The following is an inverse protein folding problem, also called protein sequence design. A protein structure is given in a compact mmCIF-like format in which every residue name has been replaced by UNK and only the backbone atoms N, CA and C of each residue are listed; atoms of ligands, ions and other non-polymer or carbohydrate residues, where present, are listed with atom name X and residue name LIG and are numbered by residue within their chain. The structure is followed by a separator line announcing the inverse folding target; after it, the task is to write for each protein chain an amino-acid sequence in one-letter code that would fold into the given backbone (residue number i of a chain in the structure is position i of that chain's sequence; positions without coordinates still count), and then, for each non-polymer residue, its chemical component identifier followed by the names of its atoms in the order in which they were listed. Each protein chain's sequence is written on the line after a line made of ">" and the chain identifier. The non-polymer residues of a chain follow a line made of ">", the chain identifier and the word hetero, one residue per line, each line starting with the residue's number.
data_IF_251385469064
#
_entry.id   IF_251385469064
#
_cell.length_a   1.000
_cell.length_b   1.000
_cell.length_c   1.000
_cell.angle_alpha   90.00
_cell.angle_beta   90.00
_cell.angle_gamma   90.00
#
_symmetry.space_group_name_H-M   'P 1'
#
loop_
_entity.id
_entity.type
_entity.pdbx_description
1 polymer ?
#
# COMPACT_ATOMS: atom_id res chain seq x y z
N UNK A 1 21.46 -56.44 36.64
CA UNK A 1 20.73 -58.15 37.24
C UNK A 1 19.28 -57.62 36.33
N UNK A 2 19.37 -58.82 35.19
CA UNK A 2 19.90 -59.83 34.80
C UNK A 2 19.84 -59.73 33.19
N UNK A 3 20.84 -59.78 31.84
CA UNK A 3 21.10 -60.97 31.38
C UNK A 3 19.99 -61.93 30.86
N UNK A 4 20.25 -61.77 29.32
CA UNK A 4 20.30 -62.77 28.56
C UNK A 4 20.76 -62.12 27.33
N UNK A 5 21.88 -62.52 26.46
CA UNK A 5 22.39 -62.49 25.55
C UNK A 5 22.61 -63.46 24.31
N UNK A 6 22.76 -62.80 23.12
CA UNK A 6 23.05 -63.66 21.57
C UNK A 6 22.32 -62.85 20.54
N UNK A 7 22.85 -62.27 19.32
CA UNK A 7 24.60 -62.12 18.93
C UNK A 7 24.40 -61.43 17.66
N UNK A 8 25.15 -60.71 17.61
CA UNK A 8 25.37 -59.47 16.04
C UNK A 8 24.99 -60.02 15.06
N UNK A 9 25.07 -59.15 14.16
CA UNK A 9 25.10 -59.07 12.91
C UNK A 9 24.99 -57.23 12.35
N UNK A 10 25.90 -56.70 12.97
CA UNK A 10 26.37 -55.56 12.19
C UNK A 10 27.67 -55.55 10.73
N UNK A 11 27.39 -55.82 9.50
CA UNK A 11 28.32 -55.23 9.06
C UNK A 11 27.83 -54.22 7.84
N UNK A 12 27.83 -53.44 7.75
CA UNK A 12 27.77 -52.33 6.55
C UNK A 12 28.12 -53.00 4.79
N UNK A 13 26.98 -52.78 4.53
CA UNK A 13 26.91 -52.81 2.97
C UNK A 13 25.43 -52.98 2.47
N UNK A 14 24.74 -52.11 1.70
CA UNK A 14 23.15 -52.02 0.80
C UNK A 14 22.97 -53.25 0.77
N UNK A 15 22.83 -54.34 1.53
CA UNK A 15 21.92 -55.53 0.59
C UNK A 15 20.93 -55.50 0.69
N UNK A 16 20.10 -55.33 -0.49
CA UNK A 16 18.67 -55.64 -0.56
C UNK A 16 18.06 -56.97 0.00
N UNK A 17 17.56 -56.63 1.55
CA UNK A 17 16.89 -57.53 2.00
C UNK A 17 16.17 -58.06 1.26
N UNK A 18 16.26 -59.31 0.62
CA UNK A 18 15.07 -60.37 0.72
C UNK A 18 14.98 -60.85 1.51
N UNK A 19 13.63 -61.12 2.67
CA UNK A 19 13.35 -61.93 3.30
C UNK A 19 13.32 -63.53 3.34
N UNK A 20 14.87 -63.80 3.40
CA UNK A 20 15.19 -64.93 3.77
C UNK A 20 14.81 -65.57 4.98
N UNK A 21 13.66 -66.21 5.02
CA UNK A 21 13.66 -66.51 6.43
C UNK A 21 14.80 -67.71 7.39
N UNK A 22 15.25 -67.18 7.88
CA UNK A 22 16.49 -67.91 8.89
C UNK A 22 15.74 -69.52 8.69
N UNK A 23 16.68 -70.29 8.11
CA UNK A 23 16.19 -72.19 7.79
C UNK A 23 15.62 -72.88 6.99
N UNK A 24 15.40 -72.27 5.88
CA UNK A 24 15.23 -73.11 4.65
C UNK A 24 16.53 -73.55 4.33
N UNK A 25 16.53 -75.31 3.78
CA UNK A 25 17.64 -75.75 3.23
C UNK A 25 17.57 -75.49 1.51
N UNK A 26 19.76 -75.57 2.01
CA UNK A 26 20.38 -75.18 0.55
C UNK A 26 19.50 -74.96 -0.70
N UNK A 27 18.17 -75.93 -1.28
CA UNK A 27 17.30 -76.03 -2.30
C UNK A 27 17.16 -74.68 -2.83
N UNK A 28 16.21 -73.72 -1.43
CA UNK A 28 15.86 -72.66 -2.13
C UNK A 28 16.76 -71.10 -2.15
N UNK A 29 17.81 -71.49 -2.45
CA UNK A 29 18.59 -70.20 -2.18
C UNK A 29 18.34 -69.83 -3.57
N UNK A 30 18.25 -69.83 -4.61
CA UNK A 30 17.66 -69.28 -6.10
C UNK A 30 16.31 -69.36 -6.23
N UNK A 31 15.23 -69.60 -5.92
CA UNK A 31 14.05 -69.62 -6.00
C UNK A 31 13.35 -68.38 -7.52
N UNK A 32 13.87 -67.51 -7.00
CA UNK A 32 13.66 -66.75 -8.18
C UNK A 32 14.47 -66.81 -9.74
N UNK A 33 15.77 -67.35 -9.74
CA UNK A 33 16.47 -67.62 -10.63
C UNK A 33 15.48 -68.84 -11.48
N UNK A 34 14.77 -69.59 -10.75
CA UNK A 34 14.10 -71.23 -11.04
C UNK A 34 12.96 -70.61 -11.76
N UNK A 35 12.28 -69.03 -11.25
CA UNK A 35 11.42 -68.93 -12.12
C UNK A 35 11.27 -68.12 -12.86
N UNK A 36 12.50 -67.44 -13.10
CA UNK A 36 12.55 -66.85 -14.07
C UNK A 36 13.04 -67.27 -15.45
N UNK A 37 14.21 -68.58 -14.86
CA UNK A 37 14.33 -69.42 -16.34
C UNK A 37 12.94 -70.74 -16.67
N UNK A 38 11.72 -71.02 -15.54
CA UNK A 38 10.55 -71.01 -16.25
C UNK A 38 9.86 -70.29 -17.36
N UNK A 39 9.96 -68.95 -16.60
CA UNK A 39 9.33 -68.03 -17.13
C UNK A 39 10.08 -67.53 -19.29
N UNK A 40 11.22 -67.92 -18.62
CA UNK A 40 11.67 -67.73 -20.23
C UNK A 40 11.62 -68.53 -21.16
N UNK A 41 11.48 -70.02 -20.58
CA UNK A 41 11.19 -71.10 -21.35
C UNK A 41 9.83 -71.41 -21.64
N UNK A 42 8.75 -70.90 -20.71
CA UNK A 42 7.73 -70.79 -21.33
C UNK A 42 7.12 -69.94 -22.54
N UNK A 43 8.12 -68.68 -22.41
CA UNK A 43 7.87 -67.53 -23.26
C UNK A 43 8.67 -68.32 -24.79
N UNK A 44 9.95 -68.55 -25.00
CA UNK A 44 10.40 -69.52 -26.08
C UNK A 44 9.66 -70.42 -26.51
N UNK A 45 8.72 -71.38 -25.89
CA UNK A 45 8.12 -72.52 -26.25
C UNK A 45 6.84 -71.98 -26.59
N UNK A 46 6.03 -70.73 -26.38
CA UNK A 46 5.13 -69.89 -26.64
C UNK A 46 5.19 -69.02 -27.99
N UNK A 47 6.39 -68.56 -27.95
CA UNK A 47 6.76 -68.09 -29.56
C UNK A 47 7.19 -68.86 -30.66
N UNK A 48 7.46 -70.30 -30.07
CA UNK A 48 7.96 -71.44 -30.73
C UNK A 48 6.85 -71.85 -31.62
N UNK A 49 5.66 -72.34 -30.98
CA UNK A 49 4.41 -72.78 -31.01
C UNK A 49 3.70 -71.35 -32.27
N UNK A 50 3.58 -70.61 -32.03
CA UNK A 50 3.26 -69.42 -32.77
C UNK A 50 4.00 -70.00 -33.93
N UNK A 51 5.29 -69.59 -34.42
CA UNK A 51 6.09 -69.55 -35.44
C UNK A 51 5.23 -70.87 -35.98
N UNK A 52 5.52 -72.01 -35.45
CA UNK A 52 5.12 -73.40 -35.92
C UNK A 52 3.24 -72.85 -36.75
N UNK A 53 2.32 -72.52 -35.72
CA UNK A 53 1.27 -72.55 -36.19
C UNK A 53 1.44 -71.70 -37.61
N UNK A 54 1.80 -70.59 -37.91
CA UNK A 54 2.50 -69.77 -39.01
C UNK A 54 2.92 -70.26 -40.43
N UNK A 55 3.90 -71.26 -39.60
CA UNK A 55 5.29 -71.65 -40.73
C UNK A 55 4.42 -73.05 -41.24
N UNK A 56 4.00 -74.00 -40.32
CA UNK A 56 4.06 -75.64 -40.58
C UNK A 56 5.40 -76.22 -40.76
N UNK A 57 6.39 -75.47 -40.76
CA UNK A 57 7.47 -76.24 -40.91
C UNK A 57 8.63 -76.05 -39.78
N UNK A 58 9.43 -77.03 -39.32
CA UNK A 58 10.10 -76.72 -37.87
C UNK A 58 11.21 -76.56 -38.31
N UNK A 59 11.99 -75.98 -39.42
CA UNK A 59 12.91 -75.67 -40.04
C UNK A 59 12.84 -74.08 -39.87
N UNK A 60 11.71 -73.51 -39.35
CA UNK A 60 11.15 -72.35 -39.24
C UNK A 60 11.60 -71.86 -37.56
N UNK A 61 11.74 -72.74 -36.28
CA UNK A 61 12.12 -72.75 -35.49
C UNK A 61 13.69 -72.28 -35.08
N UNK A 62 14.64 -72.64 -36.30
CA UNK A 62 15.87 -72.14 -35.78
C UNK A 62 16.35 -71.27 -36.65
N UNK A 63 15.42 -70.22 -37.18
CA UNK A 63 15.76 -68.74 -37.52
C UNK A 63 15.05 -68.10 -35.95
N UNK A 64 16.62 -67.60 -35.56
CA UNK A 64 16.64 -66.96 -34.69
C UNK A 64 15.62 -65.50 -34.95
N UNK A 65 16.05 -64.70 -36.03
CA UNK A 65 15.54 -63.61 -36.25
C UNK A 65 13.75 -63.56 -36.17
N UNK A 66 13.12 -64.66 -36.68
CA UNK A 66 11.96 -64.97 -36.61
C UNK A 66 11.15 -65.57 -35.41
N UNK A 67 12.10 -65.94 -34.72
CA UNK A 67 11.84 -66.38 -33.33
C UNK A 67 11.81 -64.79 -32.33
N UNK A 68 12.71 -64.17 -31.91
CA UNK A 68 12.67 -62.75 -31.98
C UNK A 68 11.59 -62.19 -32.11
N UNK A 69 11.52 -61.97 -33.45
CA UNK A 69 10.35 -60.77 -33.90
C UNK A 69 9.00 -61.26 -33.78
N UNK A 70 8.58 -63.00 -33.15
CA UNK A 70 7.64 -63.15 -32.54
C UNK A 70 7.50 -63.46 -31.03
N UNK A 71 9.13 -63.19 -30.41
CA UNK A 71 8.54 -62.52 -28.94
C UNK A 71 8.53 -61.59 -28.22
N UNK A 72 8.45 -60.07 -29.74
CA UNK A 72 8.17 -59.24 -29.48
C UNK A 72 6.69 -58.78 -29.23
N UNK A 73 6.21 -57.83 -28.40
CA UNK A 73 5.39 -57.40 -27.72
C UNK A 73 4.45 -58.96 -27.40
N UNK A 74 4.76 -59.66 -26.78
CA UNK A 74 3.85 -60.70 -26.02
C UNK A 74 3.67 -60.97 -25.09
N UNK A 75 2.63 -61.22 -24.49
CA UNK A 75 2.40 -61.32 -23.19
C UNK A 75 1.83 -62.93 -22.67
N UNK A 76 2.65 -63.41 -21.43
CA UNK A 76 1.95 -64.31 -21.32
C UNK A 76 1.80 -64.35 -19.84
N UNK A 77 0.80 -65.62 -19.34
CA UNK A 77 0.66 -65.44 -18.01
C UNK A 77 1.82 -66.49 -17.02
N UNK A 78 2.52 -65.70 -16.06
CA UNK A 78 4.20 -66.39 -15.56
C UNK A 78 3.70 -68.04 -14.58
N UNK A 79 4.56 -68.18 -14.14
CA UNK A 79 4.64 -68.96 -13.17
C UNK A 79 3.99 -68.71 -12.26
N UNK A 80 2.38 -69.48 -11.69
CA UNK A 80 2.06 -69.47 -10.19
C UNK A 80 2.15 -70.88 -9.23
N UNK A 81 3.09 -70.55 -8.44
CA UNK A 81 3.02 -72.21 -7.25
C UNK A 81 1.86 -71.64 -6.47
N UNK A 82 1.32 -73.31 -5.87
CA UNK A 82 0.25 -73.50 -5.41
C UNK A 82 0.61 -72.73 -3.92
N UNK A 83 1.86 -72.40 -3.29
CA UNK A 83 1.70 -71.39 -2.16
C UNK A 83 1.53 -69.80 -2.78
N UNK A 84 0.95 -69.50 -3.94
CA UNK A 84 0.43 -68.09 -4.00
C UNK A 84 1.96 -67.43 -4.67
N UNK A 85 3.34 -67.60 -4.39
CA UNK A 85 4.20 -67.07 -4.84
C UNK A 85 4.33 -67.31 -6.50
N UNK A 86 4.38 -66.25 -7.25
CA UNK A 86 4.38 -66.04 -8.78
C UNK A 86 5.37 -65.04 -9.36
N UNK A 87 5.59 -65.29 -10.84
CA UNK A 87 6.05 -64.21 -11.28
C UNK A 87 5.17 -63.07 -11.95
N UNK A 88 3.54 -63.34 -11.76
CA UNK A 88 2.87 -62.51 -12.51
C UNK A 88 2.23 -62.65 -13.75
N UNK A 89 2.16 -61.55 -14.46
CA UNK A 89 2.34 -61.55 -16.20
C UNK A 89 3.54 -61.04 -16.76
N UNK A 90 3.77 -61.73 -17.59
CA UNK A 90 5.03 -61.63 -18.22
C UNK A 90 5.19 -61.11 -19.57
N UNK A 91 5.31 -60.01 -19.76
CA UNK A 91 5.26 -58.78 -20.78
C UNK A 91 6.93 -58.99 -21.86
N UNK A 92 6.81 -58.83 -22.76
CA UNK A 92 8.25 -58.50 -23.13
C UNK A 92 7.98 -57.11 -24.25
N UNK A 93 8.83 -56.42 -24.35
CA UNK A 93 8.66 -55.29 -24.78
C UNK A 93 8.59 -55.11 -26.13
N UNK A 94 8.67 -54.34 -27.03
CA UNK A 94 9.17 -53.45 -28.47
C UNK A 94 10.52 -54.51 -29.34
N UNK A 95 11.56 -54.55 -27.93
CA UNK A 95 12.64 -55.07 -28.37
C UNK A 95 12.85 -56.63 -27.89
N UNK A 96 12.03 -57.37 -27.59
CA UNK A 96 11.85 -58.24 -26.48
C UNK A 96 12.30 -58.72 -25.56
N UNK A 97 12.47 -57.69 -24.41
CA UNK A 97 13.11 -57.63 -23.71
C UNK A 97 12.15 -57.41 -22.47
N UNK A 98 12.16 -58.00 -21.50
CA UNK A 98 11.11 -58.20 -19.89
C UNK A 98 10.52 -56.68 -19.50
N UNK A 99 9.14 -56.54 -19.69
CA UNK A 99 9.05 -55.26 -19.08
C UNK A 99 8.64 -55.43 -17.79
N UNK A 100 9.51 -54.37 -16.76
CA UNK A 100 9.52 -54.81 -15.15
C UNK A 100 7.35 -54.13 -14.45
N UNK A 101 7.59 -55.10 -13.87
CA UNK A 101 6.32 -54.81 -12.44
C UNK A 101 7.25 -54.22 -11.24
N UNK A 102 6.96 -53.19 -10.86
CA UNK A 102 7.31 -52.51 -9.49
C UNK A 102 6.20 -52.26 -8.50
N UNK A 103 6.51 -52.59 -7.39
CA UNK A 103 5.61 -52.15 -6.11
C UNK A 103 6.38 -51.29 -5.57
N UNK A 104 5.87 -50.33 -5.04
CA UNK A 104 6.49 -49.88 -4.03
C UNK A 104 5.75 -49.97 -2.33
N UNK A 105 6.74 -50.41 -1.45
CA UNK A 105 6.09 -50.65 -0.14
C UNK A 105 6.32 -49.23 0.88
N UNK A 106 5.62 -49.53 1.85
CA UNK A 106 6.25 -48.47 3.20
C UNK A 106 6.19 -49.43 4.17
N UNK A 107 6.84 -49.13 5.02
CA UNK A 107 7.28 -49.54 6.49
C UNK A 107 7.40 -49.02 7.67
N UNK A 108 5.71 -49.18 8.19
CA UNK A 108 5.67 -48.13 9.03
C UNK A 108 6.39 -48.36 10.43
N UNK A 109 6.98 -47.25 10.82
CA UNK A 109 7.48 -47.18 12.40
C UNK A 109 6.89 -47.73 13.19
N UNK A 110 6.11 -47.80 13.42
CA UNK A 110 4.90 -47.88 15.18
C UNK A 110 4.70 -49.34 14.32
N UNK A 111 3.94 -49.77 13.45
CA UNK A 111 3.36 -51.18 13.04
C UNK A 111 4.98 -51.82 12.64
N UNK A 112 5.20 -52.80 12.95
CA UNK A 112 6.11 -54.13 12.35
C UNK A 112 5.70 -55.19 11.01
N UNK A 113 5.18 -53.50 10.13
CA UNK A 113 4.16 -54.25 8.92
C UNK A 113 4.64 -53.42 7.77
N UNK A 114 4.80 -54.08 6.61
CA UNK A 114 4.93 -53.91 5.39
C UNK A 114 3.68 -53.81 4.50
N UNK A 115 3.26 -52.13 4.09
CA UNK A 115 2.36 -52.44 3.49
C UNK A 115 3.00 -51.55 1.64
N UNK A 116 1.80 -52.30 0.73
CA UNK A 116 2.20 -51.77 -0.50
C UNK A 116 1.61 -49.93 -0.27
N UNK A 117 1.74 -49.06 -1.00
CA UNK A 117 1.08 -47.87 -1.09
C UNK A 117 1.05 -47.50 -2.85
N UNK A 118 1.73 -48.36 -3.71
CA UNK A 118 1.69 -47.75 -5.18
C UNK A 118 2.23 -49.15 -6.02
N UNK A 119 1.43 -49.02 -7.08
CA UNK A 119 1.65 -50.12 -7.95
C UNK A 119 1.95 -49.32 -9.12
N UNK A 120 3.41 -49.58 -9.62
CA UNK A 120 4.03 -49.16 -11.00
C UNK A 120 3.29 -50.77 -12.44
N UNK A 121 2.40 -50.54 -12.96
CA UNK A 121 2.29 -51.42 -14.20
C UNK A 121 2.59 -50.80 -15.49
N UNK A 122 3.44 -51.43 -16.20
CA UNK A 122 3.05 -51.16 -17.56
C UNK A 122 2.29 -51.17 -18.48
N UNK A 123 2.13 -49.82 -19.28
CA UNK A 123 1.13 -50.34 -20.87
C UNK A 123 2.02 -49.55 -22.08
N UNK A 124 1.50 -51.02 -22.66
CA UNK A 124 2.17 -50.78 -24.24
C UNK A 124 1.88 -49.20 -25.13
N UNK A 125 2.87 -48.79 -25.65
CA UNK A 125 2.29 -47.66 -26.46
C UNK A 125 1.92 -48.32 -28.20
N UNK A 126 0.75 -48.17 -28.86
CA UNK A 126 0.16 -49.14 -29.66
C UNK A 126 1.20 -48.26 -31.43
N UNK A 127 1.17 -47.31 -31.18
CA UNK A 127 2.02 -46.35 -32.36
C UNK A 127 3.61 -46.13 -32.09
N UNK A 128 4.65 -46.70 -31.83
CA UNK A 128 6.01 -46.85 -31.81
C UNK A 128 6.40 -47.73 -32.17
N UNK A 129 7.63 -47.83 -32.64
CA UNK A 129 8.79 -48.32 -33.58
C UNK A 129 10.05 -48.66 -32.62
N UNK A 130 9.93 -49.60 -31.97
CA UNK A 130 11.16 -49.64 -31.00
C UNK A 130 12.15 -49.87 -31.96
N UNK A 131 12.26 -50.55 -32.79
CA UNK A 131 13.57 -50.81 -33.83
C UNK A 131 14.35 -49.74 -34.12
N UNK A 132 13.52 -48.31 -34.71
CA UNK A 132 14.18 -47.52 -35.17
C UNK A 132 14.50 -46.87 -33.86
N UNK A 133 13.97 -46.51 -33.13
CA UNK A 133 14.12 -45.60 -32.08
C UNK A 133 14.87 -46.03 -30.68
N UNK A 134 15.16 -47.65 -30.66
CA UNK A 134 15.99 -47.78 -29.72
C UNK A 134 14.74 -47.93 -28.42
N UNK A 135 13.85 -47.88 -28.58
CA UNK A 135 12.74 -47.93 -27.25
C UNK A 135 12.34 -49.01 -27.14
N UNK A 136 11.66 -49.02 -25.58
CA UNK A 136 11.06 -50.34 -25.58
C UNK A 136 9.23 -50.36 -26.33
N UNK A 137 9.58 -49.12 -26.21
CA UNK A 137 7.88 -48.75 -26.72
C UNK A 137 6.71 -49.24 -25.93
N UNK A 138 7.07 -48.74 -23.82
CA UNK A 138 6.16 -48.65 -22.95
C UNK A 138 6.29 -47.68 -22.29
N UNK A 139 5.24 -47.36 -21.66
CA UNK A 139 5.06 -46.78 -20.35
C UNK A 139 4.88 -46.99 -18.90
N UNK A 140 5.25 -46.39 -17.88
CA UNK A 140 4.70 -46.59 -16.59
C UNK A 140 3.89 -45.99 -15.90
N UNK A 141 2.79 -46.67 -15.63
CA UNK A 141 1.59 -45.99 -14.94
C UNK A 141 1.87 -46.44 -13.58
N UNK A 142 1.37 -45.50 -12.64
CA UNK A 142 1.52 -45.73 -11.30
C UNK A 142 0.33 -45.25 -10.74
N UNK A 143 -0.27 -46.37 -9.82
CA UNK A 143 -1.49 -46.38 -9.27
C UNK A 143 -1.49 -46.52 -7.75
N UNK A 144 -2.05 -45.48 -7.07
CA UNK A 144 -1.83 -45.53 -5.46
C UNK A 144 -2.78 -47.09 -4.95
N UNK A 145 -2.45 -47.57 -4.35
CA UNK A 145 -3.19 -48.77 -3.37
C UNK A 145 -3.47 -47.94 -2.36
N UNK A 146 -3.03 -47.06 -1.48
CA UNK A 146 -3.76 -46.51 -0.49
C UNK A 146 -3.95 -44.74 -1.22
N UNK A 147 -5.02 -44.96 -0.33
CA UNK A 147 -5.88 -43.46 -0.24
C UNK A 147 -5.48 -42.12 1.01
N UNK A 148 -4.98 -41.22 0.11
CA UNK A 148 -4.38 -40.41 1.03
C UNK A 148 -3.54 -40.26 1.85
N UNK A 149 -2.41 -41.29 1.30
CA UNK A 149 -1.01 -41.78 1.71
C UNK A 149 0.34 -40.31 1.45
N UNK A 150 0.06 -39.77 0.24
CA UNK A 150 0.71 -38.59 0.67
C UNK A 150 0.56 -37.49 1.38
N UNK A 151 1.60 -36.24 1.81
CA UNK A 151 1.23 -35.36 2.73
C UNK A 151 0.94 -34.01 1.61
N UNK A 152 0.59 -34.04 0.53
CA UNK A 152 -0.08 -33.16 -0.35
C UNK A 152 -1.09 -32.85 0.41
N UNK A 153 -2.03 -31.54 0.04
CA UNK A 153 -3.27 -30.76 0.51
C UNK A 153 -4.19 -32.24 0.12
N UNK A 154 -4.62 -32.57 -1.28
CA UNK A 154 -5.42 -33.79 -1.47
C UNK A 154 -5.03 -34.95 -1.60
N UNK A 155 -4.19 -35.63 -0.62
CA UNK A 155 -3.68 -36.50 -0.60
C UNK A 155 -3.10 -37.61 -1.43
N UNK A 156 -3.12 -37.14 -2.74
CA UNK A 156 -2.84 -37.79 -4.02
C UNK A 156 -1.40 -37.67 -4.64
N UNK A 157 -0.95 -38.53 -4.90
CA UNK A 157 0.57 -38.51 -5.55
C UNK A 157 0.88 -37.39 -6.02
N UNK A 158 1.91 -35.96 -5.47
CA UNK A 158 2.07 -35.32 -5.93
C UNK A 158 2.77 -34.99 -7.07
N UNK A 159 2.60 -34.10 -8.35
CA UNK A 159 3.18 -33.86 -9.65
C UNK A 159 4.55 -34.02 -9.72
N UNK A 160 5.27 -34.20 -10.57
CA UNK A 160 7.00 -34.40 -10.55
C UNK A 160 7.42 -33.01 -10.23
N UNK A 161 7.12 -31.72 -10.73
CA UNK A 161 7.53 -30.61 -10.87
C UNK A 161 6.44 -29.49 -10.10
N UNK A 162 6.53 -28.53 -9.09
CA UNK A 162 5.45 -27.42 -8.67
C UNK A 162 5.27 -27.26 -9.60
N UNK A 163 4.06 -26.26 -9.72
CA UNK A 163 3.67 -25.25 -10.52
C UNK A 163 4.45 -24.62 -10.91
N UNK A 164 4.76 -23.52 -10.22
CA UNK A 164 5.63 -22.60 -9.92
C UNK A 164 7.38 -22.84 -10.37
N UNK A 165 7.79 -23.99 -10.02
CA UNK A 165 9.25 -24.33 -10.44
C UNK A 165 9.68 -24.78 -8.93
N UNK A 166 10.74 -25.08 -8.46
CA UNK A 166 11.65 -25.53 -6.92
C UNK A 166 11.73 -23.99 -6.83
N UNK A 167 12.43 -23.22 -7.47
CA UNK A 167 13.01 -21.88 -7.19
C UNK A 167 12.09 -20.88 -7.67
N UNK A 168 10.90 -20.94 -7.74
CA UNK A 168 9.73 -20.03 -8.30
C UNK A 168 9.95 -19.40 -9.51
N UNK A 169 10.79 -20.40 -10.25
CA UNK A 169 11.34 -19.53 -12.25
C UNK A 169 10.09 -19.73 -13.10
N UNK A 170 9.80 -20.26 -12.80
CA UNK A 170 8.07 -20.61 -13.69
C UNK A 170 7.26 -19.35 -13.46
N UNK A 171 7.10 -18.64 -12.20
CA UNK A 171 5.69 -17.66 -11.82
C UNK A 171 5.79 -16.59 -12.04
N UNK A 172 5.13 -15.80 -12.92
CA UNK A 172 4.94 -15.04 -13.31
C UNK A 172 4.64 -13.26 -12.49
N UNK A 173 5.31 -12.77 -12.03
CA UNK A 173 5.72 -11.64 -10.93
C UNK A 173 5.34 -9.96 -11.66
N UNK A 174 4.54 -9.88 -13.38
CA UNK A 174 4.72 -8.78 -13.62
C UNK A 174 3.54 -8.18 -13.07
N UNK A 175 2.90 -8.52 -12.99
CA UNK A 175 1.15 -8.19 -12.22
C UNK A 175 1.43 -7.35 -10.84
N UNK A 176 2.18 -8.11 -10.58
CA UNK A 176 2.61 -7.69 -8.80
C UNK A 176 3.63 -6.32 -8.80
N UNK A 177 4.74 -6.73 -9.27
CA UNK A 177 5.73 -5.53 -9.60
C UNK A 177 5.40 -4.25 -10.10
N UNK A 178 3.84 -4.59 -11.17
CA UNK A 178 3.51 -2.93 -11.73
C UNK A 178 2.42 -3.03 -11.15
N UNK A 179 2.23 -3.68 -10.13
CA UNK A 179 0.20 -2.61 -9.07
C UNK A 179 1.40 -2.20 -7.88
N UNK A 180 2.84 -2.88 -7.55
CA UNK A 180 3.55 -2.28 -6.09
C UNK A 180 4.04 -0.79 -7.21
N UNK A 181 4.27 -0.55 -8.14
CA UNK A 181 4.97 0.98 -8.65
C UNK A 181 4.01 1.58 -8.63
N UNK A 182 2.55 1.21 -9.10
CA UNK A 182 1.52 2.12 -9.69
C UNK A 182 1.80 2.69 -8.07
N UNK A 183 0.90 1.77 -6.81
CA UNK A 183 1.09 2.30 -5.80
C UNK A 183 2.14 3.06 -4.84
N UNK A 184 3.49 2.94 -5.38
CA UNK A 184 4.40 3.76 -4.85
C UNK A 184 4.32 5.39 -5.71
N UNK A 185 4.13 5.36 -6.94
CA UNK A 185 3.51 6.48 -7.69
C UNK A 185 2.65 7.20 -7.09
N UNK A 186 1.39 6.62 -7.12
CA UNK A 186 0.44 7.18 -6.24
C UNK A 186 0.90 8.26 -4.89
N UNK A 187 1.64 7.43 -3.84
CA UNK A 187 1.84 7.97 -2.91
C UNK A 187 2.57 8.86 -3.07
N UNK A 188 3.80 8.95 -3.93
CA UNK A 188 4.85 10.13 -4.32
C UNK A 188 4.14 11.75 -4.51
N UNK A 189 2.97 11.42 -5.71
CA UNK A 189 2.50 12.35 -6.43
C UNK A 189 1.61 12.68 -5.10
N UNK A 190 1.02 12.24 -4.12
CA UNK A 190 0.65 12.73 -3.15
C UNK A 190 0.80 13.42 -2.13
N UNK A 191 2.37 13.33 -1.92
CA UNK A 191 3.20 13.85 -0.71
C UNK A 191 4.18 14.88 -1.60
N UNK A 192 4.18 14.84 -3.18
CA UNK A 192 4.35 15.80 -4.25
C UNK A 192 3.38 17.36 -3.75
N UNK A 193 2.19 17.07 -4.21
CA UNK A 193 1.40 18.00 -4.03
C UNK A 193 1.11 18.39 -2.61
N UNK A 194 1.02 17.96 -1.44
CA UNK A 194 1.00 18.25 -0.21
C UNK A 194 2.11 19.33 0.05
N UNK A 195 3.58 19.12 -0.17
CA UNK A 195 4.52 19.51 -0.32
C UNK A 195 4.75 20.78 -0.72
N UNK A 196 4.48 20.91 -2.14
CA UNK A 196 3.72 22.26 -3.90
C UNK A 196 3.07 23.09 -2.27
N UNK A 197 2.15 22.59 -1.87
CA UNK A 197 0.69 23.19 -1.40
C UNK A 197 1.45 23.88 -0.13
N UNK A 198 2.17 23.41 0.84
CA UNK A 198 3.05 23.59 1.73
C UNK A 198 3.93 24.78 1.23
N UNK A 199 4.75 24.53 0.53
CA UNK A 199 5.91 25.49 -0.16
C UNK A 199 5.11 26.85 -0.82
N UNK A 200 3.71 26.59 -1.20
CA UNK A 200 2.88 27.90 -2.13
C UNK A 200 2.44 28.91 -0.53
N UNK A 201 2.13 27.75 0.06
CA UNK A 201 1.54 29.04 1.28
C UNK A 201 2.51 29.22 2.39
N UNK A 202 3.69 29.03 1.94
CA UNK A 202 4.93 29.49 2.97
C UNK A 202 5.16 30.77 2.07
N UNK A 203 4.93 30.92 0.72
CA UNK A 203 5.92 31.55 0.11
C UNK A 203 4.67 33.28 -0.30
N UNK A 204 3.65 32.40 0.05
CA UNK A 204 2.82 33.19 0.22
C UNK A 204 2.55 34.64 1.34
N UNK A 205 2.65 34.21 2.29
CA UNK A 205 2.97 34.41 3.81
C UNK A 205 4.43 35.27 3.53
N UNK A 206 5.03 34.78 3.16
CA UNK A 206 6.71 35.98 2.88
C UNK A 206 6.47 36.94 2.52
N UNK A 207 5.43 36.91 1.39
CA UNK A 207 4.81 38.61 0.39
C UNK A 207 4.74 39.85 1.92
N UNK A 208 4.57 38.83 2.79
CA UNK A 208 4.05 40.30 3.77
C UNK A 208 3.02 41.75 2.98
N UNK A 209 1.67 41.02 2.51
CA UNK A 209 0.96 41.72 1.61
C UNK A 209 0.12 42.72 2.54
N UNK A 210 0.13 42.95 3.78
CA UNK A 210 -0.14 43.74 4.94
C UNK A 210 1.13 44.41 5.26
N UNK A 211 2.41 44.28 4.81
CA UNK A 211 3.34 45.18 5.35
C UNK A 211 3.18 46.63 4.64
N UNK A 212 3.66 47.92 4.83
CA UNK A 212 3.77 49.46 4.48
C UNK A 212 5.03 49.20 5.09
N UNK A 213 5.86 50.13 4.09
CA UNK A 213 6.43 50.79 3.76
C UNK A 213 6.12 52.25 4.31
N UNK A 214 7.87 52.84 4.77
CA UNK A 214 7.38 54.35 5.52
C UNK A 214 7.46 55.09 4.39
N UNK A 215 8.03 54.80 2.80
CA UNK A 215 8.12 55.68 2.37
C UNK A 215 6.36 55.60 1.53
N UNK A 216 5.69 54.73 1.64
CA UNK A 216 4.79 54.70 0.63
C UNK A 216 3.70 55.34 1.67
N UNK A 217 4.20 55.83 3.06
CA UNK A 217 3.21 56.83 4.10
C UNK A 217 3.71 58.05 4.26
N UNK A 218 2.63 58.86 4.23
CA UNK A 218 3.05 60.43 4.59
C UNK A 218 2.06 60.58 5.82
N UNK A 219 2.34 61.46 7.13
CA UNK A 219 2.27 61.36 8.22
C UNK A 219 1.61 63.31 7.89
N UNK A 220 0.57 63.66 8.24
CA UNK A 220 -0.52 64.64 7.46
C UNK A 220 -0.09 65.25 8.89
N UNK A 221 0.05 66.53 8.84
CA UNK A 221 -0.06 67.34 10.15
C UNK A 221 -1.12 68.09 10.08
N UNK A 222 -1.15 68.52 11.45
CA UNK A 222 -2.73 68.53 12.09
C UNK A 222 -3.25 69.94 11.23
N UNK A 223 -2.49 71.15 10.57
CA UNK A 223 -3.28 72.27 9.78
C UNK A 223 -3.99 72.03 8.12
N UNK A 224 -2.98 70.66 7.76
CA UNK A 224 -3.32 69.82 6.86
C UNK A 224 -4.44 68.78 6.66
N UNK A 225 -4.40 68.51 7.78
CA UNK A 225 -6.07 67.51 8.48
C UNK A 225 -7.00 68.72 8.32
N UNK A 226 -7.29 70.24 8.78
CA UNK A 226 -8.15 70.81 9.14
C UNK A 226 -8.39 71.55 7.70
N UNK A 227 -7.56 71.98 6.70
CA UNK A 227 -7.87 72.28 5.40
C UNK A 227 -8.49 71.24 4.41
N UNK A 228 -8.26 69.73 4.65
CA UNK A 228 -8.54 68.58 3.83
C UNK A 228 -10.65 68.43 4.16
N UNK A 229 -10.25 68.23 5.44
CA UNK A 229 -11.85 68.80 5.87
C UNK A 229 -13.04 70.05 5.51
N UNK A 230 -12.19 70.72 5.18
CA UNK A 230 -13.38 72.04 5.22
C UNK A 230 -13.71 71.65 3.79
N UNK A 231 -12.67 71.26 1.99
CA UNK A 231 -13.67 70.76 1.37
C UNK A 231 -14.51 69.89 0.84
N UNK A 232 -15.05 68.74 1.68
CA UNK A 232 -15.85 68.21 1.82
C UNK A 232 -17.30 68.29 2.58
N UNK A 233 -18.15 69.02 2.25
CA UNK A 233 -19.37 69.69 2.45
C UNK A 233 -20.59 68.58 2.90
N UNK A 234 -20.49 68.48 4.23
CA UNK A 234 -22.01 68.64 5.28
C UNK A 234 -20.96 68.79 6.30
N UNK A 235 -21.24 70.11 7.17
CA UNK A 235 -21.28 70.42 8.38
C UNK A 235 -21.93 69.89 9.82
N UNK A 236 -21.81 68.73 9.71
CA UNK A 236 -22.67 68.42 10.96
C UNK A 236 -22.02 68.99 12.38
N UNK A 237 -22.84 69.44 13.22
CA UNK A 237 -22.09 70.44 14.48
C UNK A 237 -21.16 69.72 15.10
N UNK A 238 -20.52 68.51 14.55
CA UNK A 238 -19.50 67.49 15.77
C UNK A 238 -18.00 68.22 14.93
N UNK A 239 -17.81 69.64 13.92
CA UNK A 239 -16.86 69.97 13.28
C UNK A 239 -15.67 70.37 14.27
N UNK A 240 -16.01 70.60 15.34
CA UNK A 240 -15.18 71.58 16.51
C UNK A 240 -15.18 71.09 17.94
N UNK A 241 -15.06 68.94 17.91
CA UNK A 241 -14.73 68.28 19.15
C UNK A 241 -13.72 67.77 18.77
N UNK A 242 -12.36 67.61 19.87
CA UNK A 242 -11.36 67.03 19.87
C UNK A 242 -10.31 66.49 18.78
N UNK A 243 -9.35 67.62 19.17
CA UNK A 243 -8.32 68.06 18.06
C UNK A 243 -7.67 66.16 18.48
N UNK A 244 -7.20 65.69 18.96
CA UNK A 244 -7.27 64.35 19.76
C UNK A 244 -7.01 63.10 18.46
N UNK A 245 -8.18 63.51 17.87
CA UNK A 245 -8.65 62.06 16.73
C UNK A 245 -7.98 62.95 15.71
N UNK A 246 -7.37 63.80 15.59
CA UNK A 246 -6.87 64.77 14.13
C UNK A 246 -5.11 64.14 14.55
N UNK A 247 -4.57 63.95 15.24
CA UNK A 247 -3.19 64.27 15.79
C UNK A 247 -2.57 62.71 15.02
N UNK A 248 -3.43 61.89 14.49
CA UNK A 248 -2.94 60.42 13.76
C UNK A 248 -3.13 59.89 12.65
N UNK A 249 -3.02 61.01 11.75
CA UNK A 249 -3.49 61.05 10.20
C UNK A 249 -2.49 60.64 9.44
N UNK A 250 -2.62 59.86 8.58
CA UNK A 250 -1.47 59.25 7.84
C UNK A 250 -2.20 59.19 6.04
N UNK A 251 -1.88 59.81 4.73
CA UNK A 251 -1.93 59.18 4.15
C UNK A 251 -1.10 58.03 3.15
N UNK A 252 -2.00 56.91 2.52
CA UNK A 252 -1.23 55.77 2.29
C UNK A 252 -1.30 55.73 0.58
N UNK A 253 -0.38 55.51 0.04
CA UNK A 253 -0.32 56.07 -1.78
C UNK A 253 -1.11 57.26 -2.07
N UNK A 254 -1.85 56.92 -3.21
CA UNK A 254 -2.10 58.09 -3.84
C UNK A 254 -3.75 58.93 -3.29
N UNK A 255 -4.60 58.32 -2.25
CA UNK A 255 -5.38 58.88 -1.64
C UNK A 255 -5.74 58.05 -0.65
N UNK A 256 -4.98 57.23 0.20
CA UNK A 256 -5.81 56.11 1.17
C UNK A 256 -5.95 57.04 2.36
N UNK A 257 -6.57 57.65 3.02
CA UNK A 257 -6.81 58.38 4.57
C UNK A 257 -6.66 57.06 5.64
N UNK A 258 -6.07 57.41 6.26
CA UNK A 258 -5.85 56.03 7.65
C UNK A 258 -5.28 56.96 8.77
N UNK A 259 -5.54 56.16 9.54
CA UNK A 259 -5.39 56.43 11.28
C UNK A 259 -4.62 55.74 11.52
N UNK A 260 -3.95 55.75 12.46
CA UNK A 260 -2.32 54.93 12.83
C UNK A 260 -2.62 54.79 14.45
N UNK A 261 -1.53 54.14 14.88
CA UNK A 261 -1.66 54.19 16.44
C UNK A 261 0.16 53.84 16.20
N UNK A 262 1.17 54.55 17.13
CA UNK A 262 2.45 54.37 17.22
C UNK A 262 2.66 53.41 18.41
N UNK A 263 3.64 52.66 18.22
CA UNK A 263 4.12 51.83 19.46
C UNK A 263 6.02 52.10 19.10
N UNK A 264 6.29 52.48 20.83
CA UNK A 264 7.80 52.24 20.79
C UNK A 264 8.64 50.83 20.44
N UNK A 265 9.50 51.12 19.36
CA UNK A 265 10.33 50.05 18.99
C UNK A 265 11.26 50.17 19.77
N UNK A 266 11.56 49.10 20.54
CA UNK A 266 13.06 49.06 21.07
C UNK A 266 13.88 47.85 20.63
N UNK A 267 13.28 47.35 19.74
CA UNK A 267 13.79 45.93 18.69
C UNK A 267 13.02 45.37 18.07
N UNK A 268 14.43 45.19 16.37
CA UNK A 268 13.55 44.32 15.41
C UNK A 268 12.43 43.32 15.67
N UNK A 269 11.21 43.41 15.25
CA UNK A 269 10.29 42.85 15.31
C UNK A 269 9.92 41.76 14.62
N UNK A 270 10.08 40.12 14.60
CA UNK A 270 10.29 39.08 14.01
C UNK A 270 8.79 38.25 14.57
N UNK A 271 8.08 38.24 13.15
CA UNK A 271 6.93 38.05 13.33
C UNK A 271 7.24 36.15 13.16
N UNK A 272 5.98 35.56 13.80
CA UNK A 272 6.28 33.79 13.77
C UNK A 272 4.85 34.07 12.31
N UNK A 273 4.63 32.58 12.37
CA UNK A 273 3.49 31.78 11.38
C UNK A 273 2.47 32.12 11.89
N UNK A 274 1.81 31.84 13.22
CA UNK A 274 0.81 32.19 13.47
C UNK A 274 0.22 33.82 13.28
N UNK A 275 1.00 34.63 13.84
CA UNK A 275 1.06 36.52 13.27
C UNK A 275 1.31 36.82 11.99
N UNK A 276 1.95 36.15 10.92
CA UNK A 276 1.64 36.17 9.85
C UNK A 276 0.74 36.01 8.93
N UNK A 277 -0.30 34.82 9.07
CA UNK A 277 -1.58 34.51 8.99
C UNK A 277 -2.78 35.28 9.68
N UNK A 278 -2.44 35.23 11.04
CA UNK A 278 -3.22 36.36 11.73
C UNK A 278 -3.46 37.97 10.69
N UNK A 279 -2.28 38.85 10.65
CA UNK A 279 -2.38 39.68 9.88
C UNK A 279 -2.75 39.65 8.58
N UNK A 280 -2.51 38.73 7.36
CA UNK A 280 -2.83 38.40 6.28
C UNK A 280 -4.47 38.09 6.31
N UNK A 281 -5.23 37.68 7.45
CA UNK A 281 -6.65 37.48 7.05
C UNK A 281 -7.17 38.93 7.90
N UNK A 282 -6.57 39.00 8.78
CA UNK A 282 -7.22 41.16 9.27
C UNK A 282 -7.05 41.90 7.87
N UNK A 283 -6.05 41.52 6.88
CA UNK A 283 -6.18 42.06 5.62
C UNK A 283 -7.03 42.45 4.83
N UNK A 284 -7.33 40.41 4.79
CA UNK A 284 -8.21 40.33 4.23
C UNK A 284 -9.79 40.75 4.23
N UNK A 285 -10.13 40.66 5.79
CA UNK A 285 -11.40 40.89 6.06
C UNK A 285 -12.21 42.32 5.64
N UNK A 286 -13.46 42.12 5.03
CA UNK A 286 -13.66 43.28 4.35
C UNK A 286 -15.35 42.76 4.76
N UNK A 287 -16.30 43.96 6.04
CA UNK A 287 -17.48 43.58 6.42
C UNK A 287 -17.76 45.24 6.27
N UNK A 288 -19.22 45.32 6.43
CA UNK A 288 -19.46 46.93 6.52
C UNK A 288 -19.49 47.61 8.06
N UNK A 289 -19.52 46.68 8.80
CA UNK A 289 -19.17 46.87 10.95
C UNK A 289 -17.75 46.80 11.28
N UNK A 290 -17.07 46.27 9.99
CA UNK A 290 -15.65 46.45 10.51
C UNK A 290 -14.65 47.44 9.58
N UNK A 291 -13.96 48.03 10.71
CA UNK A 291 -13.14 48.98 10.14
C UNK A 291 -11.89 48.40 9.21
N UNK A 292 -11.43 48.75 7.96
CA UNK A 292 -10.00 47.92 7.16
C UNK A 292 -9.21 47.83 7.97
N UNK A 293 -8.21 46.90 8.48
CA UNK A 293 -7.24 46.98 8.56
C UNK A 293 -6.27 47.36 7.46
N UNK A 294 -5.49 48.24 7.65
CA UNK A 294 -4.41 48.74 6.34
C UNK A 294 -3.17 47.51 6.37
N UNK A 295 -2.36 47.83 7.33
CA UNK A 295 -1.29 47.39 7.63
C UNK A 295 -0.52 47.84 8.69
N UNK A 296 1.06 47.10 9.27
CA UNK A 296 1.81 47.87 9.72
C UNK A 296 2.80 47.73 8.98
N UNK A 297 3.77 49.54 9.30
CA UNK A 297 5.06 49.41 9.21
C UNK A 297 6.17 49.25 10.51
N UNK A 298 6.97 48.68 10.32
CA UNK A 298 7.91 48.28 11.28
C UNK A 298 9.46 47.88 10.71
N UNK A 299 10.29 48.38 11.92
CA UNK A 299 11.55 48.02 11.42
C UNK A 299 12.47 48.59 10.48
N UNK A 300 11.80 49.75 10.68
CA UNK A 300 12.45 51.02 9.47
C UNK A 300 13.23 52.46 10.25
N UNK A 301 12.42 52.81 11.71
CA UNK A 301 12.32 53.61 12.49
C UNK A 301 12.33 53.12 13.40
N UNK A 302 12.25 54.36 14.74
CA UNK A 302 12.33 53.71 16.34
C UNK A 302 10.90 53.67 16.73
N UNK A 303 10.03 53.58 15.83
CA UNK A 303 8.13 53.51 15.78
C UNK A 303 7.92 51.93 14.89
N UNK A 304 7.07 51.67 15.61
CA UNK A 304 6.03 51.22 14.55
C UNK A 304 4.88 51.44 14.53
N UNK A 305 3.88 51.60 13.30
CA UNK A 305 2.52 52.37 13.33
C UNK A 305 1.99 51.16 12.68
N UNK A 306 0.30 50.97 13.43
CA UNK A 306 -0.49 49.85 13.19
C UNK A 306 -1.50 51.11 12.60
N UNK A 307 -2.12 50.62 11.04
CA UNK A 307 -2.54 51.53 10.32
C UNK A 307 -4.36 50.70 9.80
N UNK A 308 -5.22 51.82 10.60
CA UNK A 308 -6.26 51.21 10.14
C UNK A 308 -6.91 52.70 8.86
N UNK A 309 -8.05 52.17 8.40
CA UNK A 309 -9.16 52.82 7.59
C UNK A 309 -9.22 54.02 8.47
N UNK A 310 -9.45 55.61 7.58
CA UNK A 310 -9.43 56.90 8.58
C UNK A 310 -11.35 56.85 8.77
N UNK A 311 -11.56 57.10 9.63
CA UNK A 311 -12.99 57.35 9.94
C UNK A 311 -13.60 58.54 10.24
N UNK A 312 -14.16 59.56 9.67
CA UNK A 312 -14.33 60.87 9.66
C UNK A 312 -14.66 61.16 10.79
N UNK A 313 -16.19 60.40 11.74
CA UNK A 313 -16.96 61.03 12.76
C UNK A 313 -16.15 60.56 14.33
N UNK A 314 -15.08 59.98 14.01
CA UNK A 314 -14.10 59.67 15.28
C UNK A 314 -15.22 58.54 15.88
N UNK A 315 -14.68 57.99 17.29
CA UNK A 315 -14.90 57.29 17.79
C UNK A 315 -16.02 57.51 18.35
N UNK A 316 -17.18 55.85 18.80
CA UNK A 316 -18.24 56.44 19.58
C UNK A 316 -18.20 57.22 20.80
N UNK A 317 -17.02 56.81 21.09
CA UNK A 317 -17.09 57.55 22.40
C UNK A 317 -17.04 58.95 22.47
N UNK A 318 -16.35 59.39 21.37
CA UNK A 318 -16.39 60.94 21.17
C UNK A 318 -18.30 61.40 20.90
N UNK A 319 -18.79 60.50 20.35
CA UNK A 319 -20.33 61.03 20.27
C UNK A 319 -21.04 60.66 21.14
N UNK A 320 -21.13 59.53 22.08
CA UNK A 320 -21.71 59.31 23.71
C UNK A 320 -21.51 60.30 24.11
N UNK A 321 -20.17 60.99 24.32
CA UNK A 321 -19.94 62.08 25.80
C UNK A 321 -19.80 63.48 24.82
N UNK A 322 -20.17 64.04 23.78
CA UNK A 322 -20.24 64.95 23.43
C UNK A 322 -22.10 65.78 23.48
N UNK A 323 -21.75 66.41 24.63
CA UNK A 323 -23.30 67.27 25.25
C UNK A 323 -23.99 67.86 24.10
N UNK A 324 -23.07 68.18 22.77
CA UNK A 324 -23.74 68.50 21.61
C UNK A 324 -24.91 68.05 20.83
N UNK A 325 -24.75 66.58 21.35
CA UNK A 325 -25.24 65.60 20.14
C UNK A 325 -26.12 64.68 21.00
N UNK A 326 -27.33 64.73 20.57
CA UNK A 326 -28.56 63.94 21.44
C UNK A 326 -29.10 62.77 20.23
N UNK A 327 -28.46 61.71 20.91
CA UNK A 327 -28.85 60.47 20.00
C UNK A 327 -29.98 59.84 20.67
N UNK A 328 -30.64 59.93 19.38
CA UNK A 328 -32.46 59.23 19.54
C UNK A 328 -32.36 58.25 19.78
N UNK A 329 -33.26 56.93 19.88
CA UNK A 329 -33.65 55.76 20.06
C UNK A 329 -33.17 54.61 18.90
N UNK A 330 -33.26 55.58 17.65
CA UNK A 330 -33.51 54.69 16.35
C UNK A 330 -31.81 54.56 16.34
N UNK A 331 -30.75 55.53 16.28
CA UNK A 331 -29.35 55.82 16.77
C UNK A 331 -28.84 54.86 17.26
N UNK A 332 -29.51 54.24 18.66
CA UNK A 332 -29.04 53.86 19.50
C UNK A 332 -29.56 52.17 19.06
N UNK A 333 -30.51 51.85 18.31
CA UNK A 333 -30.69 50.65 18.04
C UNK A 333 -30.16 50.40 16.62
N UNK A 334 -29.89 51.16 15.65
CA UNK A 334 -28.92 50.97 14.73
C UNK A 334 -27.56 50.84 14.89
N UNK A 335 -26.85 51.79 15.91
CA UNK A 335 -25.57 51.10 16.50
C UNK A 335 -25.23 49.73 17.23
N UNK A 336 -26.36 49.46 18.27
CA UNK A 336 -26.30 47.92 18.72
C UNK A 336 -26.20 46.74 17.63
N UNK A 337 -27.33 47.17 16.62
CA UNK A 337 -27.30 46.40 15.10
C UNK A 337 -25.80 46.10 14.38
N UNK A 338 -25.00 47.59 14.35
CA UNK A 338 -23.72 47.52 13.49
C UNK A 338 -22.57 46.74 14.44
N UNK A 339 -22.98 47.31 15.74
CA UNK A 339 -21.88 46.36 16.57
C UNK A 339 -21.64 44.39 16.50
N UNK A 340 -23.28 43.97 16.84
CA UNK A 340 -23.90 42.86 16.67
C UNK A 340 -23.09 41.87 15.46
N UNK A 341 -23.48 42.87 14.55
CA UNK A 341 -23.11 42.16 12.91
C UNK A 341 -21.49 41.89 12.78
N UNK A 342 -20.93 42.99 13.12
CA UNK A 342 -19.21 43.19 13.46
C UNK A 342 -18.55 42.16 13.89
N UNK A 343 -19.54 41.71 15.38
CA UNK A 343 -19.06 40.80 16.44
C UNK A 343 -19.30 39.46 15.64
N UNK A 344 -20.74 39.45 15.09
CA UNK A 344 -20.95 37.88 14.19
C UNK A 344 -19.53 37.58 13.26
N UNK A 345 -19.51 38.45 12.43
CA UNK A 345 -18.58 38.27 11.34
C UNK A 345 -17.24 37.67 11.89
N UNK A 346 -16.97 38.74 12.78
CA UNK A 346 -15.66 38.25 13.52
C UNK A 346 -15.55 36.93 13.98
N UNK A 347 -16.63 36.26 14.71
CA UNK A 347 -16.57 35.11 15.62
C UNK A 347 -16.97 34.01 14.68
N UNK A 348 -17.59 33.95 13.25
CA UNK A 348 -17.29 33.63 12.21
C UNK A 348 -16.36 33.22 11.52
N UNK A 349 -15.76 34.45 11.52
CA UNK A 349 -14.40 34.32 10.32
C UNK A 349 -13.10 33.68 11.27
N UNK A 350 -11.85 33.21 10.75
CA UNK A 350 -10.50 32.75 11.51
C UNK A 350 -10.60 33.56 12.17
N UNK A 351 -10.48 35.32 12.19
CA UNK A 351 -10.01 35.84 13.47
C UNK A 351 -10.32 35.64 14.80
N UNK A 352 -11.64 35.21 14.91
CA UNK A 352 -11.93 34.16 16.14
C UNK A 352 -13.16 35.44 17.16
N UNK A 353 -12.00 36.40 17.08
CA UNK A 353 -12.99 37.18 18.22
C UNK A 353 -12.11 38.84 17.92
N UNK A 354 -13.18 39.66 18.68
CA UNK A 354 -12.40 40.96 18.50
C UNK A 354 -11.41 41.07 20.08
N UNK A 355 -11.22 40.91 21.00
CA UNK A 355 -10.65 40.95 21.75
C UNK A 355 -10.53 42.29 22.79
N UNK A 356 -10.62 43.52 22.94
CA UNK A 356 -11.02 44.57 23.60
C UNK A 356 -12.21 45.29 22.98
N UNK A 357 -13.32 44.95 22.67
CA UNK A 357 -14.24 45.72 22.16
C UNK A 357 -14.57 47.15 23.51
N UNK A 358 -14.41 47.95 23.52
CA UNK A 358 -14.65 49.44 23.49
C UNK A 358 -15.33 50.45 23.35
N UNK A 359 -15.65 51.55 23.64
CA UNK A 359 -15.92 52.73 23.23
C UNK A 359 -15.25 53.53 22.31
N UNK A 360 -13.67 53.49 22.43
CA UNK A 360 -13.03 53.36 21.47
C UNK A 360 -12.15 53.11 19.97
N UNK A 361 -12.53 51.78 20.71
CA UNK A 361 -12.77 50.82 19.53
C UNK A 361 -13.55 50.76 18.82
N UNK A 362 -14.63 51.14 18.75
CA UNK A 362 -15.97 51.70 17.77
C UNK A 362 -15.78 52.82 17.00
N UNK A 363 -15.78 53.11 15.98
CA UNK A 363 -15.07 54.05 15.00
C UNK A 363 -17.19 54.24 14.14
N UNK A 364 -16.74 55.70 13.97
CA UNK A 364 -18.36 56.15 13.27
C UNK A 364 -17.86 56.41 11.83
N UNK A 365 -18.07 56.01 10.72
CA UNK A 365 -17.75 56.44 9.56
C UNK A 365 -18.66 57.61 8.95
N UNK A 366 -18.37 57.86 7.56
CA UNK A 366 -19.21 59.11 7.18
C UNK A 366 -20.58 58.89 6.64
N UNK A 367 -20.95 57.75 6.65
CA UNK A 367 -22.50 57.53 6.58
C UNK A 367 -23.04 57.13 8.00
N UNK A 368 -22.28 57.48 8.90
CA UNK A 368 -23.39 56.71 10.10
C UNK A 368 -23.20 54.96 10.47
N UNK A 369 -22.38 54.50 9.73
CA UNK A 369 -22.41 53.23 10.57
C UNK A 369 -20.93 52.91 11.06
N UNK A 370 -21.40 52.37 12.11
CA UNK A 370 -20.70 51.79 13.44
C UNK A 370 -19.90 50.71 12.75
N UNK A 371 -18.10 50.72 12.81
CA UNK A 371 -16.79 49.78 12.28
C UNK A 371 -16.29 49.62 13.69
N UNK A 372 -16.01 48.08 13.44
CA UNK A 372 -15.50 47.82 14.73
C UNK A 372 -13.51 47.82 14.21
N UNK A 373 -12.80 48.42 15.16
CA UNK A 373 -11.39 48.75 14.61
C UNK A 373 -10.22 47.45 15.82
N UNK A 374 -9.07 47.86 15.79
CA UNK A 374 -8.62 46.83 17.05
C UNK A 374 -8.74 45.77 16.72
N UNK A 375 -9.64 44.75 16.26
CA UNK A 375 -9.87 43.56 16.49
C UNK A 375 -8.55 42.59 16.38
N UNK A 376 -8.81 41.31 16.91
CA UNK A 376 -7.54 40.52 16.48
C UNK A 376 -6.04 40.96 17.57
N UNK A 377 -6.04 41.97 18.25
CA UNK A 377 -5.04 42.72 18.57
C UNK A 377 -4.60 41.84 19.75
N UNK A 378 -5.57 41.51 20.67
CA UNK A 378 -5.51 41.27 22.22
C UNK A 378 -5.68 39.82 21.92
N UNK A 379 -3.95 38.98 21.86
CA UNK A 379 -4.08 37.42 22.37
C UNK A 379 -2.84 37.59 23.21
N UNK A 380 -3.46 37.43 24.72
CA UNK A 380 -2.41 37.31 25.73
C UNK A 380 -1.20 36.64 25.70
N UNK A 381 -0.36 37.44 25.35
CA UNK A 381 1.18 36.88 25.21
C UNK A 381 1.61 36.71 26.54
N UNK A 382 1.44 35.86 27.58
CA UNK A 382 1.99 35.27 28.44
C UNK A 382 3.56 35.04 28.53
#
# INVERSE_FOLDING_TARGET
>A
MSAFHKGDCASHEPRISTSAACGAPAAMTNIYGYIALFDSLKMFATAGRRVLNRTGQFSALSDGKLMWDTMRRITIPGMVSTAGIGSGTVMLDDLAERVPFYSAFFVDKERDQVKPFANMAPSMIMNCDGIKTGTGCFEINVTEVLTSFWPSIDGNLPIDEPVCGFRGEKCDYTLIIVAASAVICFLLTIVGAWALRRYCETKALDRMSWRIFRDDMQIVDEEQVKSMLSLGSQRTKLSNTNITALQHHAIIGVNTHATYHMYEQRRPIKFNRSDLTLLAKMKQAVHDNLNPFLGIAFNEKSEMLLLWKFCSRGTLQDVIYNDQFVLDEKFHAAFVKDITMGLEYLHLSTIGFHGALTTWATLIDRNWQVKLTDYGMFRDTH
#
